data_IF_048753507507
#
_entry.id   IF_048753507507
#
_cell.length_a   1.000
_cell.length_b   1.000
_cell.length_c   1.000
_cell.angle_alpha   90.00
_cell.angle_beta   90.00
_cell.angle_gamma   90.00
#
_symmetry.space_group_name_H-M   'P 1'
#
loop_
_entity.id
_entity.type
_entity.pdbx_description
1 polymer ?
#
# COMPACT_ATOMS: atom_id res chain seq x y z
N UNK A 1 -9.29 -16.33 3.51
CA UNK A 1 -9.21 -14.87 3.19
C UNK A 1 -8.86 -14.82 2.10
N UNK A 2 -9.75 -13.44 1.42
CA UNK A 2 -9.83 -13.35 0.38
C UNK A 2 -8.83 -12.33 -0.02
N UNK A 3 -7.54 -12.21 -1.21
CA UNK A 3 -6.91 -10.92 -1.29
C UNK A 3 -6.84 -9.79 -1.19
N UNK A 4 -8.48 -9.02 -1.49
CA UNK A 4 -9.08 -8.41 -1.29
C UNK A 4 -9.37 -8.05 0.15
N UNK A 5 -9.25 -8.75 1.31
CA UNK A 5 -9.74 -8.32 2.33
C UNK A 5 -8.38 -8.44 3.00
N UNK A 6 -7.37 -9.01 2.56
CA UNK A 6 -6.17 -8.60 2.99
C UNK A 6 -5.36 -7.34 2.87
N UNK A 7 -5.77 -7.03 1.84
CA UNK A 7 -5.71 -5.61 0.90
C UNK A 7 -6.54 -4.35 1.65
N UNK A 8 -7.62 -4.87 2.14
CA UNK A 8 -8.44 -3.91 2.74
C UNK A 8 -8.04 -3.65 4.11
N UNK A 9 -7.66 -4.24 4.97
CA UNK A 9 -7.32 -4.54 6.12
C UNK A 9 -6.02 -4.22 6.75
N UNK A 10 -5.12 -4.71 5.69
CA UNK A 10 -3.41 -3.65 5.87
C UNK A 10 -3.66 -2.35 5.39
N UNK A 11 -4.47 -1.89 4.58
CA UNK A 11 -4.74 -0.14 4.54
C UNK A 11 -5.56 0.64 5.40
N UNK A 12 -6.43 -0.21 5.80
CA UNK A 12 -7.14 -0.14 6.93
C UNK A 12 -6.55 0.40 8.19
N UNK A 13 -5.65 -0.80 8.94
CA UNK A 13 -5.09 -0.79 9.87
C UNK A 13 -3.70 -0.15 10.15
N UNK A 14 -3.21 -0.05 8.58
CA UNK A 14 -1.78 0.86 8.84
C UNK A 14 -2.39 2.34 8.70
N UNK A 15 -3.32 3.31 8.09
CA UNK A 15 -3.65 4.42 7.99
C UNK A 15 -4.50 4.77 9.40
N UNK A 16 -5.52 3.99 9.89
CA UNK A 16 -5.29 4.04 11.79
C UNK A 16 -4.35 3.91 12.38
N UNK A 17 -3.26 3.53 12.26
CA UNK A 17 -2.11 3.58 13.59
C UNK A 17 -1.34 4.71 12.74
N UNK A 18 -1.51 5.10 11.70
CA UNK A 18 -0.50 6.52 11.06
C UNK A 18 -1.53 7.53 11.56
N UNK A 19 -2.50 7.46 11.32
CA UNK A 19 -3.86 8.67 12.06
C UNK A 19 -3.76 9.39 13.43
N UNK A 20 -3.34 8.27 14.35
CA UNK A 20 -3.51 8.06 15.79
C UNK A 20 -1.60 9.14 15.98
N UNK A 21 -0.97 9.17 15.81
CA UNK A 21 0.45 9.61 15.75
C UNK A 21 0.25 10.97 15.14
N UNK A 22 -0.07 11.31 13.75
CA UNK A 22 0.03 12.47 13.01
C UNK A 22 -1.52 12.99 12.27
N UNK A 23 -1.25 14.09 12.31
CA UNK A 23 -2.18 14.60 10.75
C UNK A 23 -2.27 13.51 9.38
N UNK A 24 -3.23 12.84 9.15
CA UNK A 24 -2.66 11.76 7.66
C UNK A 24 -2.65 13.22 6.22
N UNK A 25 -1.23 13.25 6.13
CA UNK A 25 -0.89 13.91 5.19
C UNK A 25 -0.74 13.16 3.55
N UNK A 26 -1.01 13.25 2.14
CA UNK A 26 -1.31 12.88 1.35
C UNK A 26 -0.52 12.00 1.14
N UNK A 27 1.05 12.79 1.31
CA UNK A 27 2.53 11.94 1.18
C UNK A 27 2.33 10.09 1.81
N UNK A 28 1.47 9.97 3.32
CA UNK A 28 1.55 9.39 4.26
C UNK A 28 0.93 7.95 3.42
N UNK A 29 -0.60 8.42 2.85
CA UNK A 29 -1.33 7.92 2.07
C UNK A 29 -1.26 7.05 0.66
N UNK A 30 -0.23 7.88 -0.07
CA UNK A 30 0.72 7.56 -1.11
C UNK A 30 1.59 6.17 -0.52
N UNK A 31 2.38 6.62 0.42
CA UNK A 31 3.62 5.71 1.03
C UNK A 31 2.49 4.31 1.36
N UNK A 32 1.69 4.14 2.60
CA UNK A 32 1.09 2.99 2.57
C UNK A 32 0.48 2.54 1.32
N UNK A 33 -0.48 3.58 0.95
CA UNK A 33 -1.08 2.26 -0.45
C UNK A 33 0.16 1.63 -1.74
N UNK A 34 1.44 2.23 -1.84
CA UNK A 34 2.32 2.09 -2.22
C UNK A 34 2.97 0.38 -1.62
N UNK A 35 3.66 0.59 -0.59
CA UNK A 35 3.60 -0.82 0.63
C UNK A 35 3.00 -1.85 0.38
N UNK A 36 1.89 -1.79 0.98
CA UNK A 36 0.64 -2.43 0.74
C UNK A 36 0.42 -3.11 -0.61
N UNK A 37 0.53 -2.59 -2.12
CA UNK A 37 0.60 -2.95 -3.29
C UNK A 37 1.41 -3.51 -3.68
N UNK A 38 2.92 -3.34 -3.75
CA UNK A 38 3.83 -3.35 -3.43
C UNK A 38 4.37 -5.24 -2.55
N UNK A 39 3.77 -5.37 -1.27
CA UNK A 39 4.06 -6.30 -0.58
C UNK A 39 3.25 -7.69 -1.14
N UNK A 40 1.96 -7.20 -1.64
CA UNK A 40 0.82 -7.76 -1.97
C UNK A 40 1.63 -8.86 -3.43
N UNK A 41 1.86 -8.25 -4.21
CA UNK A 41 1.98 -8.21 -5.49
C UNK A 41 3.64 -9.02 -5.25
N UNK A 42 4.80 -8.70 -4.56
CA UNK A 42 5.93 -9.73 -4.31
C UNK A 42 5.13 -11.01 -3.26
N UNK A 43 4.65 -11.03 -2.71
CA UNK A 43 3.68 -12.06 -1.97
C UNK A 43 3.25 -12.90 -3.10
N UNK A 44 2.75 -12.71 -4.01
CA UNK A 44 2.14 -13.36 -5.43
C UNK A 44 3.35 -13.70 -5.85
N UNK A 45 4.47 -12.93 -6.34
CA UNK A 45 5.61 -13.48 -6.93
C UNK A 45 6.19 -14.53 -6.43
N UNK A 46 6.39 -14.35 -5.25
CA UNK A 46 7.28 -15.56 -3.88
C UNK A 46 6.70 -16.91 -4.19
N UNK A 47 5.23 -17.09 -4.55
CA UNK A 47 4.18 -18.72 -4.56
C UNK A 47 4.76 -18.86 -5.82
N UNK A 48 4.20 -18.19 -6.78
CA UNK A 48 3.89 -18.89 -8.24
C UNK A 48 5.24 -18.56 -9.57
N UNK A 49 5.95 -17.09 -8.73
CA UNK A 49 6.94 -17.19 -9.78
C UNK A 49 6.78 -15.78 -11.20
N UNK A 50 5.82 -15.70 -10.80
CA UNK A 50 4.73 -14.49 -11.99
C UNK A 50 4.62 -13.97 -10.94
N UNK A 51 3.76 -12.67 -11.84
CA UNK A 51 2.99 -11.95 -11.44
C UNK A 51 2.21 -11.34 -12.81
N UNK A 52 0.86 -11.52 -12.85
CA UNK A 52 0.33 -11.07 -14.73
C UNK A 52 -0.47 -9.54 -14.09
N UNK A 53 -0.40 -9.06 -15.56
CA UNK A 53 -0.53 -7.56 -15.17
C UNK A 53 -2.59 -7.22 -15.02
N UNK A 54 -3.33 -8.42 -15.75
CA UNK A 54 -4.34 -8.42 -14.70
C UNK A 54 -4.74 -8.31 -13.35
N UNK A 55 -3.37 -9.61 -12.26
CA UNK A 55 -3.44 -9.45 -10.93
C UNK A 55 -2.92 -8.05 -10.56
N UNK A 56 -1.69 -6.86 -11.11
CA UNK A 56 -1.04 -5.93 -11.16
C UNK A 56 -2.53 -5.35 -11.38
N UNK A 57 -3.27 -5.07 -12.18
CA UNK A 57 -4.79 -4.40 -12.22
C UNK A 57 -5.60 -4.45 -11.10
N UNK A 58 -5.65 -5.76 -11.05
CA UNK A 58 -6.53 -6.05 -9.54
C UNK A 58 -5.99 -5.77 -8.35
N UNK A 59 -4.85 -5.44 -8.42
CA UNK A 59 -4.33 -5.01 -6.83
C UNK A 59 -4.46 -3.64 -6.90
N UNK A 60 -4.46 -2.99 -7.88
CA UNK A 60 -4.43 -1.52 -7.80
C UNK A 60 -5.48 -1.06 -8.00
N UNK A 61 -6.39 -1.65 -8.35
CA UNK A 61 -8.11 -1.36 -8.37
C UNK A 61 -8.52 -1.86 -6.97
N UNK A 62 -8.30 -2.50 -6.20
CA UNK A 62 -8.90 -2.92 -4.71
C UNK A 62 -8.33 -1.55 -4.31
N UNK A 63 -6.58 -1.30 -4.12
CA UNK A 63 -6.80 0.35 -3.61
C UNK A 63 -7.14 1.73 -3.83
N UNK A 64 -7.07 1.50 -5.33
CA UNK A 64 -7.69 2.60 -5.58
C UNK A 64 -9.57 2.99 -5.28
N UNK A 65 -10.35 2.06 -5.39
CA UNK A 65 -11.31 1.67 -4.49
C UNK A 65 -11.65 1.86 -3.36
N UNK A 66 -11.20 1.53 -2.36
CA UNK A 66 -10.34 1.69 -1.03
C UNK A 66 -9.82 3.30 -1.22
N UNK A 67 -8.83 4.27 -1.70
CA UNK A 67 -9.06 5.73 -1.59
C UNK A 67 -10.36 6.21 -1.89
N UNK A 68 -11.05 5.94 -2.97
CA UNK A 68 -11.78 6.27 -3.39
C UNK A 68 -13.06 6.70 -2.73
N UNK A 69 -13.73 5.53 -2.31
CA UNK A 69 -14.24 5.39 -1.26
C UNK A 69 -14.10 6.04 0.71
N UNK A 70 -13.10 5.96 1.11
CA UNK A 70 -12.43 6.82 2.24
C UNK A 70 -11.90 8.23 2.32
N UNK A 71 -11.46 8.74 0.54
CA UNK A 71 -10.90 9.60 0.47
C UNK A 71 -11.26 10.60 -0.63
N UNK A 72 -12.52 10.34 -1.22
CA UNK A 72 -12.37 10.32 -2.41
C UNK A 72 -13.00 12.33 -2.81
N UNK A 73 -12.48 13.26 -2.07
CA UNK A 73 -12.58 14.38 -2.45
C UNK A 73 -10.84 15.09 -1.83
N UNK A 74 -9.99 14.37 -1.34
CA UNK A 74 -8.46 14.13 -0.83
C UNK A 74 -7.46 13.72 -1.70
N UNK A 75 -7.98 12.70 -2.06
CA UNK A 75 -6.92 12.08 -2.82
C UNK A 75 -7.56 11.70 -4.43
N UNK A 76 -6.78 12.20 -5.20
CA UNK A 76 -6.60 12.65 -6.98
C UNK A 76 -6.22 11.72 -7.47
N UNK A 77 -6.49 11.70 -8.93
CA UNK A 77 -6.13 11.14 -9.57
C UNK A 77 -4.10 11.01 -10.13
N UNK A 78 -3.76 11.80 -9.42
CA UNK A 78 -2.47 12.42 -9.48
C UNK A 78 -1.89 11.50 -8.56
N UNK A 79 -2.43 11.69 -7.34
CA UNK A 79 -2.02 10.77 -6.16
C UNK A 79 -1.97 9.35 -6.61
N UNK A 80 -3.56 8.90 -7.09
CA UNK A 80 -3.09 7.49 -7.58
C UNK A 80 -2.18 6.81 -8.71
N UNK A 81 -1.89 7.92 -9.91
CA UNK A 81 -1.04 7.92 -10.30
C UNK A 81 0.86 7.43 -9.49
N UNK A 82 0.43 8.25 -8.82
CA UNK A 82 2.13 8.53 -7.90
C UNK A 82 2.57 7.36 -7.06
N UNK A 83 1.10 6.55 -6.34
CA UNK A 83 1.48 6.02 -5.74
C UNK A 83 1.71 4.03 -6.54
N UNK A 84 0.55 4.30 -7.49
CA UNK A 84 1.40 3.17 -8.55
C UNK A 84 2.73 3.00 -8.95
N UNK A 85 3.17 4.13 -9.38
CA UNK A 85 4.32 4.08 -9.84
C UNK A 85 5.73 3.51 -8.40
N UNK A 86 5.02 4.45 -7.74
CA UNK A 86 6.07 4.03 -6.43
C UNK A 86 5.94 2.93 -5.80
N UNK A 87 4.72 1.93 -6.08
CA UNK A 87 4.83 0.51 -5.77
C UNK A 87 5.47 -0.33 -6.75
N UNK A 88 5.76 0.25 -8.16
CA UNK A 88 6.30 -1.00 -9.14
C UNK A 88 7.37 -0.41 -8.59
N UNK A 89 8.52 0.82 -8.55
CA UNK A 89 9.91 1.21 -7.90
C UNK A 89 9.66 0.08 -6.92
N UNK A 90 9.33 0.00 -6.07
CA UNK A 90 9.88 -0.97 -4.52
C UNK A 90 9.61 -2.83 -4.93
N UNK A 91 8.38 -2.63 -5.89
CA UNK A 91 8.99 -4.15 -6.42
C UNK A 91 10.27 -4.59 -6.81
N UNK A 92 10.69 -3.36 -7.43
CA UNK A 92 12.11 -3.56 -8.51
C UNK A 92 13.44 -3.73 -7.42
N UNK A 93 12.96 -3.31 -5.76
CA UNK A 93 13.77 -2.64 -4.32
C UNK A 93 14.31 -4.40 -4.18
N UNK A 94 15.92 -4.86 -3.93
CA UNK A 94 16.29 -5.76 -3.56
C UNK A 94 16.06 -5.44 -2.10
N UNK A 95 15.89 -4.27 -1.18
CA UNK A 95 15.74 -4.12 -0.01
C UNK A 95 14.57 -4.27 0.24
N UNK A 96 13.66 -4.32 -0.65
CA UNK A 96 11.68 -3.99 -0.06
C UNK A 96 11.63 -4.87 1.17
N UNK A 97 11.94 -6.05 1.60
CA UNK A 97 11.84 -6.52 2.78
C UNK A 97 12.36 -6.12 3.86
N UNK A 98 13.30 -5.78 4.00
CA UNK A 98 13.69 -4.28 4.83
C UNK A 98 12.70 -3.27 5.16
N UNK A 99 12.95 -2.46 3.79
CA UNK A 99 12.13 -1.12 3.94
C UNK A 99 10.97 -1.49 4.53
N UNK A 100 10.11 -2.45 4.21
CA UNK A 100 8.56 -2.85 4.48
C UNK A 100 8.77 -3.11 5.76
N UNK A 101 9.63 -3.46 6.39
CA UNK A 101 9.45 -4.13 7.77
C UNK A 101 9.97 -2.80 8.80
N UNK A 102 10.91 -1.46 8.29
CA UNK A 102 11.02 -0.63 8.85
C UNK A 102 10.06 0.36 8.89
N UNK A 103 9.26 0.19 7.55
CA UNK A 103 7.89 1.51 7.05
C UNK A 103 7.07 1.09 8.31
N UNK A 104 6.44 -0.37 8.28
CA UNK A 104 5.23 -0.86 9.20
C UNK A 104 6.02 -0.80 10.69
N UNK A 105 7.00 -0.65 11.27
CA UNK A 105 7.59 -0.28 12.28
C UNK A 105 7.54 1.36 12.93
N UNK A 106 7.88 1.89 12.09
CA UNK A 106 7.97 3.68 12.02
C UNK A 106 6.29 3.73 12.15
N UNK A 107 5.47 3.02 10.92
CA UNK A 107 3.87 3.20 11.51
C UNK A 107 3.65 3.33 12.61
N UNK A 108 3.89 1.75 13.24
CA UNK A 108 3.44 1.02 14.55
C UNK A 108 4.26 1.80 15.86
N UNK A 109 5.52 2.12 15.78
CA UNK A 109 5.73 2.46 16.86
C UNK A 109 5.19 3.46 17.78
N UNK A 110 4.57 3.18 19.00
CA UNK A 110 4.09 4.38 20.04
C UNK A 110 4.73 5.44 20.49
N UNK A 111 4.80 6.58 20.60
CA UNK A 111 5.37 7.87 20.87
C UNK A 111 5.11 7.18 22.64
N UNK A 112 6.17 6.88 23.28
CA UNK A 112 6.02 6.89 25.25
C UNK A 112 6.36 8.30 25.44
#
# INVERSE_FOLDING_TARGET
>A
MHIQDLIIQNLDGLIKAQSNKAELQIENLIAIGAYVAAGVLRGRYQVVKEVKEEEINGVFGIVGNFYAENFGGGFTQEDFITLKTRAMELLQQPTFDSDLNEFVAEILKKDI
#
